data_IF_175393816445
#
_entry.id   IF_175393816445
#
_cell.length_a   1.000
_cell.length_b   1.000
_cell.length_c   1.000
_cell.angle_alpha   90.00
_cell.angle_beta   90.00
_cell.angle_gamma   90.00
#
_symmetry.space_group_name_H-M   'P 1'
#
loop_
_entity.id
_entity.type
_entity.pdbx_description
1 polymer ?
#
# COMPACT_ATOMS: atom_id res chain seq x y z
N UNK A 1 -31.20 -11.60 -11.78
CA UNK A 1 -30.25 -11.36 -11.81
C UNK A 1 -29.35 -11.67 -12.57
N UNK A 2 -29.03 -10.73 -14.31
CA UNK A 2 -28.51 -11.61 -15.15
C UNK A 2 -26.79 -11.43 -15.59
N UNK A 3 -25.89 -12.05 -15.22
CA UNK A 3 -24.48 -11.99 -15.43
C UNK A 3 -24.20 -12.29 -16.71
N UNK A 4 -23.70 -11.57 -17.05
CA UNK A 4 -23.19 -11.93 -18.70
C UNK A 4 -21.58 -12.78 -18.41
N UNK A 5 -21.62 -14.06 -18.62
CA UNK A 5 -20.77 -15.03 -19.11
C UNK A 5 -20.02 -14.69 -20.53
N UNK A 6 -19.13 -14.42 -20.19
CA UNK A 6 -18.26 -13.89 -21.51
C UNK A 6 -18.04 -14.93 -22.53
N UNK A 7 -18.03 -16.26 -22.57
CA UNK A 7 -18.48 -17.27 -23.42
C UNK A 7 -20.37 -17.25 -23.75
N UNK A 8 -20.90 -17.26 -22.81
CA UNK A 8 -22.20 -17.60 -22.92
C UNK A 8 -23.16 -16.89 -23.01
N UNK A 9 -23.22 -15.26 -23.26
CA UNK A 9 -24.16 -13.73 -23.51
C UNK A 9 -24.95 -13.86 -21.84
N UNK A 10 -25.87 -13.16 -21.64
CA UNK A 10 -26.90 -12.79 -20.53
C UNK A 10 -27.42 -13.49 -20.02
N UNK A 11 -26.76 -14.79 -19.01
CA UNK A 11 -27.26 -15.85 -18.52
C UNK A 11 -28.30 -15.36 -17.09
N UNK A 12 -29.74 -15.85 -17.09
CA UNK A 12 -30.72 -15.83 -16.10
C UNK A 12 -30.19 -16.65 -14.88
N UNK A 13 -29.36 -15.89 -14.01
CA UNK A 13 -29.30 -16.54 -12.71
C UNK A 13 -30.40 -16.89 -11.98
N UNK A 14 -30.94 -18.18 -11.76
CA UNK A 14 -31.97 -18.19 -10.24
C UNK A 14 -31.00 -17.88 -9.24
N UNK A 15 -31.83 -17.24 -8.32
CA UNK A 15 -30.69 -16.65 -6.91
C UNK A 15 -31.42 -18.21 -6.02
N UNK A 16 -31.83 -18.94 -6.01
CA UNK A 16 -32.40 -20.13 -5.59
C UNK A 16 -31.60 -20.89 -5.23
N UNK A 17 -31.04 -21.38 -6.81
CA UNK A 17 -29.95 -22.31 -7.08
C UNK A 17 -28.19 -21.60 -7.04
N UNK A 18 -28.52 -20.51 -6.98
CA UNK A 18 -27.28 -19.56 -6.82
C UNK A 18 -26.35 -19.41 -4.91
N UNK A 19 -27.63 -19.79 -3.91
CA UNK A 19 -26.75 -20.21 -2.94
C UNK A 19 -26.57 -21.32 -2.46
N UNK A 20 -26.68 -22.58 -3.60
CA UNK A 20 -25.95 -23.88 -3.76
C UNK A 20 -24.55 -23.69 -4.41
N UNK A 21 -24.29 -22.65 -5.04
CA UNK A 21 -23.50 -22.86 -5.60
C UNK A 21 -21.69 -22.32 -4.75
N UNK A 22 -21.02 -23.65 -4.48
CA UNK A 22 -20.25 -24.13 -3.69
C UNK A 22 -18.62 -23.70 -4.53
N UNK A 23 -17.69 -22.87 -4.14
CA UNK A 23 -16.36 -22.15 -4.17
C UNK A 23 -15.97 -23.48 -4.28
N UNK A 24 -15.06 -23.97 -5.48
CA UNK A 24 -14.37 -25.43 -5.91
C UNK A 24 -13.03 -24.23 -5.04
N UNK A 25 -12.93 -24.91 -4.21
CA UNK A 25 -12.12 -24.61 -2.38
C UNK A 25 -10.72 -24.82 -3.15
N UNK A 26 -10.45 -26.21 -3.92
CA UNK A 26 -9.23 -26.64 -4.32
C UNK A 26 -8.61 -25.89 -5.47
N UNK A 27 -9.55 -25.70 -6.28
CA UNK A 27 -8.74 -24.74 -7.24
C UNK A 27 -8.72 -23.23 -7.11
N UNK A 28 -9.50 -22.56 -6.02
CA UNK A 28 -9.29 -21.04 -5.29
C UNK A 28 -8.12 -21.55 -4.34
N UNK A 29 -7.79 -22.21 -3.48
CA UNK A 29 -6.57 -22.36 -2.89
C UNK A 29 -5.47 -22.23 -3.70
N UNK A 30 -5.28 -23.37 -4.71
CA UNK A 30 -4.09 -23.41 -5.37
C UNK A 30 -4.03 -21.86 -6.28
N UNK A 31 -5.30 -21.53 -6.67
CA UNK A 31 -4.97 -19.82 -7.72
C UNK A 31 -4.34 -18.89 -6.94
N UNK A 32 -5.04 -18.94 -5.74
CA UNK A 32 -4.90 -17.93 -4.69
C UNK A 32 -2.98 -17.60 -3.94
N UNK A 33 -2.77 -18.78 -3.86
CA UNK A 33 -1.51 -19.33 -3.26
C UNK A 33 -0.20 -19.11 -4.40
N UNK A 34 -1.08 -18.82 -6.08
CA UNK A 34 -0.03 -18.92 -6.76
C UNK A 34 0.09 -17.34 -7.05
N UNK A 35 -1.14 -16.30 -7.07
CA UNK A 35 -1.59 -14.82 -7.03
C UNK A 35 -0.22 -14.14 -5.67
N UNK A 36 -0.57 -14.99 -4.58
CA UNK A 36 0.33 -14.31 -3.40
C UNK A 36 1.71 -14.58 -3.08
N UNK A 37 2.50 -15.34 -4.17
CA UNK A 37 3.45 -16.20 -4.08
C UNK A 37 3.83 -17.25 -3.04
N UNK A 38 2.95 -17.69 -2.66
CA UNK A 38 3.06 -18.87 -1.51
C UNK A 38 3.53 -19.78 -1.92
N UNK A 39 4.63 -20.86 -1.34
CA UNK A 39 5.36 -21.90 -1.92
C UNK A 39 4.60 -23.05 -1.26
N UNK A 40 4.24 -23.85 -3.06
CA UNK A 40 3.34 -25.07 -2.45
C UNK A 40 3.87 -25.97 -1.68
N UNK A 41 4.98 -26.38 -0.94
CA UNK A 41 5.34 -27.28 0.08
C UNK A 41 4.63 -26.41 1.47
N UNK A 42 4.45 -24.75 1.31
CA UNK A 42 3.29 -24.66 2.82
C UNK A 42 1.87 -25.49 2.76
N UNK A 43 2.13 -26.23 4.15
CA UNK A 43 1.21 -27.02 3.98
C UNK A 43 -0.38 -25.84 4.28
N UNK A 44 -1.82 -26.78 3.86
CA UNK A 44 -2.68 -26.14 3.94
C UNK A 44 -3.98 -26.64 4.92
N UNK A 45 -3.98 -26.21 6.10
CA UNK A 45 -4.39 -26.41 7.54
C UNK A 45 -6.02 -25.61 7.02
N UNK A 46 -6.78 -26.83 7.31
CA UNK A 46 -7.73 -26.71 7.54
C UNK A 46 -8.61 -26.25 8.79
N UNK A 47 -9.32 -25.03 9.33
CA UNK A 47 -9.29 -24.37 10.78
C UNK A 47 -10.53 -24.67 11.56
N UNK A 48 -11.35 -24.80 10.75
CA UNK A 48 -12.88 -24.45 10.81
C UNK A 48 -14.19 -24.95 9.38
N UNK A 49 -15.00 -25.51 9.35
CA UNK A 49 -15.20 -25.80 8.65
C UNK A 49 -15.88 -24.60 7.69
N UNK A 50 -15.55 -24.86 6.31
CA UNK A 50 -15.48 -23.29 5.36
C UNK A 50 -14.50 -22.39 5.76
N UNK A 51 -13.38 -22.83 6.10
CA UNK A 51 -11.93 -22.11 6.35
C UNK A 51 -10.75 -22.54 7.00
N UNK A 52 -10.21 -22.08 5.74
CA UNK A 52 -8.71 -22.22 5.55
C UNK A 52 -7.46 -21.66 5.82
N UNK A 53 -6.33 -22.36 6.58
CA UNK A 53 -4.83 -21.23 6.59
C UNK A 53 -3.99 -22.03 5.01
N UNK A 54 -4.05 -21.02 4.48
CA UNK A 54 -3.59 -21.35 3.12
C UNK A 54 -2.01 -20.97 2.84
N UNK A 55 -1.19 -20.48 4.14
CA UNK A 55 0.09 -19.75 3.83
C UNK A 55 0.50 -18.81 4.87
N UNK A 56 1.33 -18.06 4.26
CA UNK A 56 1.80 -16.97 4.90
C UNK A 56 2.34 -15.77 3.97
N UNK A 57 1.60 -14.32 3.78
CA UNK A 57 2.06 -13.50 2.80
C UNK A 57 2.55 -12.27 3.69
N UNK A 58 3.67 -11.49 3.24
CA UNK A 58 3.87 -10.12 4.41
C UNK A 58 3.91 -10.33 5.53
N UNK A 59 4.39 -11.71 5.94
CA UNK A 59 4.56 -11.77 7.68
C UNK A 59 3.29 -12.12 8.36
N UNK A 60 2.22 -12.12 7.73
CA UNK A 60 0.83 -12.54 7.99
C UNK A 60 0.61 -13.69 7.83
N UNK A 61 -0.56 -14.53 8.70
CA UNK A 61 -1.57 -15.81 8.11
C UNK A 61 -2.83 -15.23 6.92
N UNK A 62 -1.90 -16.32 6.06
CA UNK A 62 -4.04 -15.60 5.01
C UNK A 62 -4.78 -16.64 5.16
N UNK A 63 -6.05 -16.40 5.72
CA UNK A 63 -7.34 -17.35 5.73
C UNK A 63 -8.22 -17.17 4.30
N UNK A 64 -8.30 -18.55 4.37
CA UNK A 64 -9.76 -18.60 3.03
C UNK A 64 -10.77 -18.65 3.59
N UNK A 65 -12.04 -18.17 3.55
CA UNK A 65 -13.07 -18.46 4.14
C UNK A 65 -14.00 -18.11 3.23
N UNK A 66 -14.90 -19.47 3.31
CA UNK A 66 -16.48 -19.33 2.24
C UNK A 66 -16.90 -17.86 2.18
N UNK A 67 -16.91 -17.28 3.77
CA UNK A 67 -18.12 -16.47 4.04
C UNK A 67 -17.54 -15.77 5.43
N UNK A 68 -17.27 -14.56 5.33
CA UNK A 68 -16.99 -13.93 5.96
C UNK A 68 -17.23 -13.96 7.62
N UNK A 69 -19.17 -14.69 7.27
CA UNK A 69 -19.92 -14.90 8.85
C UNK A 69 -19.09 -15.90 9.77
N UNK A 70 -18.83 -17.31 8.84
CA UNK A 70 -17.74 -18.23 9.20
C UNK A 70 -16.87 -17.78 10.21
N UNK A 71 -16.03 -16.73 9.87
CA UNK A 71 -14.90 -16.05 10.35
C UNK A 71 -15.37 -15.08 11.75
N UNK A 72 -16.45 -14.25 11.33
CA UNK A 72 -17.28 -13.22 12.92
C UNK A 72 -17.29 -14.57 13.79
N UNK A 73 -18.32 -15.24 13.19
CA UNK A 73 -19.00 -16.28 14.59
C UNK A 73 -17.56 -17.34 14.79
N UNK A 74 -16.29 -17.31 14.65
CA UNK A 74 -15.28 -18.41 15.31
C UNK A 74 -13.95 -17.40 15.43
N UNK A 75 -14.33 -16.23 15.57
CA UNK A 75 -13.05 -15.31 15.78
C UNK A 75 -12.17 -15.19 16.81
N UNK A 76 -12.33 -15.81 18.06
CA UNK A 76 -11.83 -16.06 19.33
C UNK A 76 -11.06 -17.74 18.95
N UNK A 77 -11.48 -18.42 18.52
CA UNK A 77 -11.01 -20.02 17.85
C UNK A 77 -10.21 -19.29 16.98
N UNK A 78 -10.42 -18.49 15.59
CA UNK A 78 -9.29 -18.54 14.83
C UNK A 78 -8.17 -17.67 14.81
N UNK A 79 -8.40 -16.50 15.68
CA UNK A 79 -7.14 -15.87 15.90
C UNK A 79 -6.48 -15.57 17.15
N UNK A 80 -7.25 -16.24 18.40
CA UNK A 80 -6.67 -16.39 19.71
C UNK A 80 -6.41 -17.67 20.62
N UNK A 81 -6.67 -18.76 19.32
CA UNK A 81 -6.83 -19.91 19.42
C UNK A 81 -5.04 -20.90 20.00
N UNK A 82 -4.81 -22.32 20.37
CA UNK A 82 -3.90 -22.71 20.19
C UNK A 82 -2.93 -22.01 19.40
N UNK A 83 -2.74 -21.84 18.06
CA UNK A 83 -1.81 -21.13 17.22
C UNK A 83 -2.63 -19.96 16.55
N UNK A 84 -1.75 -18.76 17.53
CA UNK A 84 -2.46 -17.52 17.72
C UNK A 84 -2.15 -16.99 16.01
N UNK A 85 -3.12 -16.07 15.52
CA UNK A 85 -3.03 -16.04 14.04
C UNK A 85 -3.27 -14.16 14.38
N UNK A 86 -2.96 -13.22 14.99
CA UNK A 86 -3.53 -11.55 15.18
C UNK A 86 -2.77 -11.24 13.62
N UNK A 87 -3.53 -10.09 13.47
CA UNK A 87 -3.49 -9.60 11.59
C UNK A 87 -3.10 -10.31 10.72
N UNK A 88 -4.57 -11.30 11.15
CA UNK A 88 -4.46 -12.27 9.23
C UNK A 88 -5.32 -11.69 8.55
N UNK A 89 -4.71 -11.69 7.00
CA UNK A 89 -5.50 -11.75 6.14
C UNK A 89 -6.39 -12.50 5.70
N UNK A 90 -7.73 -12.28 5.68
CA UNK A 90 -9.17 -13.04 5.68
C UNK A 90 -9.62 -12.81 4.15
N UNK A 91 -9.51 -13.73 3.34
CA UNK A 91 -10.09 -13.58 1.73
C UNK A 91 -11.39 -14.55 1.88
N UNK A 92 -12.49 -13.80 1.44
CA UNK A 92 -13.72 -14.67 1.43
C UNK A 92 -14.61 -13.75 -0.11
N UNK A 93 -15.44 -14.43 -0.57
CA UNK A 93 -16.58 -13.38 -1.52
C UNK A 93 -16.85 -12.50 -0.94
N UNK A 94 -17.46 -11.55 -1.37
CA UNK A 94 -18.47 -10.23 -1.23
C UNK A 94 -19.64 -10.76 -1.23
N UNK A 95 -19.99 -10.78 0.61
CA UNK A 95 -21.45 -11.27 0.99
C UNK A 95 -22.21 -10.60 -0.23
N UNK A 96 -23.48 -10.84 -0.33
CA UNK A 96 -24.70 -10.84 -0.60
C UNK A 96 -25.73 -10.08 0.22
N UNK A 97 -25.58 -9.96 1.49
CA UNK A 97 -26.23 -9.11 2.12
C UNK A 97 -25.78 -7.74 2.73
N UNK A 98 -26.02 -7.25 3.59
CA UNK A 98 -25.49 -5.89 4.39
C UNK A 98 -24.79 -6.58 5.29
N UNK A 99 -23.35 -6.32 5.53
CA UNK A 99 -22.30 -6.57 6.56
C UNK A 99 -21.65 -5.32 7.04
N UNK A 100 -21.38 -5.14 8.26
CA UNK A 100 -20.73 -3.91 9.04
C UNK A 100 -19.55 -3.92 7.81
N UNK A 101 -18.59 -2.04 8.04
CA UNK A 101 -17.44 -2.06 7.09
C UNK A 101 -16.33 -2.86 7.66
N UNK A 102 -16.58 -3.27 8.74
CA UNK A 102 -15.13 -3.72 9.28
C UNK A 102 -15.77 -5.02 10.67
N UNK A 103 -16.05 -5.89 9.60
CA UNK A 103 -16.59 -7.44 11.01
C UNK A 103 -15.44 -7.71 11.70
N UNK A 104 -14.17 -7.51 11.62
CA UNK A 104 -13.38 -8.35 12.08
C UNK A 104 -13.00 -7.10 13.43
N UNK A 105 -13.10 -6.33 13.34
CA UNK A 105 -12.69 -5.29 14.36
C UNK A 105 -11.40 -4.83 14.64
N UNK A 106 -10.44 -4.54 13.50
CA UNK A 106 -9.41 -4.83 13.22
C UNK A 106 -8.68 -5.99 13.65
N UNK A 107 -8.91 -6.99 14.14
CA UNK A 107 -8.25 -8.77 14.86
C UNK A 107 -8.14 -9.44 13.68
N UNK A 108 -8.19 -8.88 12.46
CA UNK A 108 -7.74 -9.12 10.75
C UNK A 108 -7.88 -8.23 9.80
N UNK A 109 -7.23 -8.50 8.67
CA UNK A 109 -7.71 -7.54 7.91
C UNK A 109 -8.54 -8.08 6.76
N UNK A 110 -9.44 -7.72 6.28
CA UNK A 110 -10.42 -8.61 5.80
C UNK A 110 -10.26 -8.50 3.57
N UNK A 111 -10.15 -8.70 3.21
CA UNK A 111 -9.80 -8.83 1.66
C UNK A 111 -11.37 -9.36 0.94
N UNK A 112 -12.08 -8.77 0.28
CA UNK A 112 -12.75 -9.60 -0.62
C UNK A 112 -12.36 -9.89 -2.28
N UNK A 113 -12.52 -10.90 -2.60
CA UNK A 113 -11.90 -11.64 -3.23
C UNK A 113 -12.41 -10.86 -4.61
N UNK A 114 -13.35 -10.18 -4.86
CA UNK A 114 -13.65 -9.37 -6.43
C UNK A 114 -12.68 -8.25 -6.39
N UNK A 115 -12.52 -7.58 -5.07
CA UNK A 115 -11.74 -6.32 -4.99
C UNK A 115 -10.75 -6.42 -5.13
N UNK A 116 -9.80 -7.18 -4.87
CA UNK A 116 -8.44 -7.98 -4.56
C UNK A 116 -7.83 -8.54 -5.37
N UNK A 117 -8.09 -9.73 -6.04
CA UNK A 117 -7.99 -10.40 -7.18
C UNK A 117 -9.03 -10.57 -8.66
N UNK A 118 -8.56 -10.13 -9.71
CA UNK A 118 -8.52 -10.35 -11.05
C UNK A 118 -8.03 -11.64 -11.68
N UNK A 119 -9.07 -12.38 -12.33
CA UNK A 119 -8.87 -13.52 -13.34
C UNK A 119 -7.97 -12.77 -14.77
N UNK A 120 -6.42 -13.31 -15.00
CA UNK A 120 -5.62 -13.03 -16.16
C UNK A 120 -5.41 -14.10 -16.64
N UNK A 121 -6.46 -14.52 -18.02
CA UNK A 121 -5.64 -15.96 -18.31
C UNK A 121 -6.06 -16.91 -17.31
N UNK A 122 -5.62 -17.72 -17.02
CA UNK A 122 -5.73 -19.37 -16.34
C UNK A 122 -5.55 -19.59 -15.12
N UNK A 123 -4.94 -17.61 -14.54
CA UNK A 123 -4.56 -17.65 -13.20
C UNK A 123 -5.35 -16.44 -12.53
N UNK A 124 -5.36 -16.32 -10.93
CA UNK A 124 -6.07 -15.31 -10.50
C UNK A 124 -4.17 -14.59 -10.47
N UNK A 125 -4.54 -12.90 -10.30
CA UNK A 125 -3.49 -12.11 -9.83
C UNK A 125 -4.04 -11.36 -8.79
N UNK A 126 -3.44 -10.81 -7.36
CA UNK A 126 -3.68 -10.09 -6.77
C UNK A 126 -3.29 -8.55 -7.24
N UNK A 127 -4.94 -8.04 -7.36
CA UNK A 127 -4.82 -6.58 -7.84
C UNK A 127 -4.59 -5.84 -6.94
N UNK A 128 -3.16 -5.21 -7.51
CA UNK A 128 -2.35 -4.32 -6.30
C UNK A 128 -3.60 -2.96 -6.24
N UNK A 129 -4.09 -3.01 -5.53
CA UNK A 129 -4.50 -1.48 -4.97
C UNK A 129 -3.45 -0.65 -4.92
N UNK A 130 -4.18 0.47 -5.94
CA UNK A 130 -2.91 1.77 -5.95
C UNK A 130 -2.76 2.06 -4.72
N UNK A 131 -2.08 1.53 -3.78
CA UNK A 131 -1.90 1.67 -2.27
C UNK A 131 -1.60 0.68 -1.25
N UNK A 132 -0.28 0.82 -1.59
CA UNK A 132 0.23 -0.31 -0.36
C UNK A 132 -0.80 0.90 0.89
N UNK A 133 -1.85 0.29 1.64
CA UNK A 133 -2.17 0.52 3.14
C UNK A 133 -1.10 -0.48 3.56
N UNK A 134 -0.04 0.50 4.32
CA UNK A 134 0.07 0.25 5.83
C UNK A 134 -0.63 0.16 6.13
N UNK A 135 0.00 -1.66 6.94
CA UNK A 135 0.03 -1.97 7.99
C UNK A 135 0.30 -0.61 8.52
N UNK A 136 -1.41 -0.65 9.63
CA UNK A 136 -1.03 0.57 11.07
C UNK A 136 -0.13 0.14 11.76
N UNK A 137 0.96 -0.07 11.62
CA UNK A 137 1.65 0.36 12.72
C UNK A 137 0.90 2.01 12.68
N UNK A 138 0.73 2.47 13.65
CA UNK A 138 1.27 4.21 13.55
C UNK A 138 2.42 4.32 14.16
N UNK A 139 3.10 4.07 12.91
CA UNK A 139 4.31 4.91 12.86
C UNK A 139 3.94 6.37 12.69
N UNK A 140 4.06 6.80 14.06
CA UNK A 140 4.45 8.21 14.20
C UNK A 140 4.86 8.70 12.84
N UNK A 141 3.66 9.94 12.54
CA UNK A 141 3.75 10.91 11.33
C UNK A 141 4.79 11.38 11.53
N UNK A 142 6.21 11.52 11.44
CA UNK A 142 7.37 11.20 11.80
C UNK A 142 7.66 12.94 12.14
N UNK A 143 8.44 13.26 13.51
CA UNK A 143 8.24 14.86 13.86
C UNK A 143 8.99 15.74 12.48
N UNK A 144 9.09 16.83 12.51
CA UNK A 144 9.86 17.04 11.49
C UNK A 144 11.34 17.38 12.23
N UNK A 145 12.73 17.22 11.71
CA UNK A 145 14.04 16.89 12.53
C UNK A 145 14.72 17.97 11.47
N UNK A 146 14.70 17.41 9.67
CA UNK A 146 15.60 18.38 9.31
C UNK A 146 14.37 19.24 8.28
N UNK A 147 14.75 20.29 8.79
CA UNK A 147 13.48 21.31 7.95
C UNK A 147 12.14 21.00 8.39
N UNK A 148 11.69 20.64 6.93
CA UNK A 148 9.78 20.58 7.27
C UNK A 148 10.27 18.47 7.11
N UNK A 149 11.53 17.78 6.95
CA UNK A 149 11.45 16.30 7.15
C UNK A 149 11.94 16.27 7.61
N UNK A 150 11.07 14.37 8.11
CA UNK A 150 11.30 13.41 9.42
C UNK A 150 12.90 13.23 9.17
N UNK A 151 13.07 12.56 10.19
CA UNK A 151 14.60 11.97 10.46
C UNK A 151 15.20 11.57 9.12
N UNK A 152 14.33 10.39 8.62
CA UNK A 152 14.57 9.61 7.12
C UNK A 152 14.21 10.19 6.02
N UNK A 153 13.84 11.38 6.37
CA UNK A 153 13.40 11.88 4.64
C UNK A 153 12.08 11.76 4.47
N UNK A 154 11.67 10.53 4.45
CA UNK A 154 10.28 10.12 4.00
C UNK A 154 8.99 10.82 4.37
N UNK A 155 9.04 11.50 5.16
CA UNK A 155 7.74 12.64 5.57
C UNK A 155 7.88 13.92 5.35
N UNK A 156 7.58 14.59 4.85
CA UNK A 156 7.56 16.00 4.62
C UNK A 156 6.31 16.31 5.48
N UNK A 157 6.28 18.07 5.86
CA UNK A 157 5.30 18.67 6.57
C UNK A 157 5.23 20.22 5.81
N UNK A 158 4.16 20.11 5.33
CA UNK A 158 4.12 21.45 3.80
C UNK A 158 2.57 21.76 4.31
N UNK A 159 2.79 22.87 5.15
CA UNK A 159 1.17 23.37 5.62
C UNK A 159 0.54 23.91 4.39
N UNK A 160 0.90 24.56 3.60
CA UNK A 160 0.73 24.96 2.28
C UNK A 160 0.04 24.27 1.29
N UNK A 161 0.15 22.47 1.39
CA UNK A 161 0.05 21.60 -0.09
C UNK A 161 -1.68 20.84 0.79
N UNK A 162 -1.17 20.09 2.35
CA UNK A 162 -2.26 19.64 2.70
C UNK A 162 -2.23 19.67 4.66
N UNK A 163 -3.21 19.50 5.47
CA UNK A 163 -2.92 18.95 6.99
C UNK A 163 -2.30 18.12 7.10
N UNK A 164 -2.19 17.16 6.15
CA UNK A 164 -1.47 15.67 5.92
C UNK A 164 0.21 15.89 5.85
N UNK A 165 0.90 15.10 6.49
CA UNK A 165 2.48 15.21 5.88
C UNK A 165 2.42 14.47 4.51
N UNK A 166 3.31 14.66 3.55
CA UNK A 166 3.66 14.10 1.83
C UNK A 166 4.06 12.91 2.75
N UNK A 167 4.33 11.70 1.84
CA UNK A 167 5.24 10.60 1.63
C UNK A 167 5.82 10.74 0.52
N UNK A 168 7.20 10.61 0.54
CA UNK A 168 8.55 9.90 -0.33
C UNK A 168 8.57 8.88 -0.22
N UNK A 169 9.04 8.46 -1.22
CA UNK A 169 9.28 6.70 -1.90
C UNK A 169 10.93 7.01 -1.43
N UNK A 170 11.79 6.18 -1.18
CA UNK A 170 13.11 5.84 -0.79
C UNK A 170 13.58 6.70 -1.42
N UNK A 171 13.73 6.81 -3.13
CA UNK A 171 14.52 7.13 -4.19
C UNK A 171 14.25 8.61 -3.97
N UNK A 172 13.11 9.43 -3.83
CA UNK A 172 12.61 10.63 -3.44
C UNK A 172 13.19 10.99 -2.31
N UNK A 173 13.14 10.49 -1.00
CA UNK A 173 13.57 10.99 0.16
C UNK A 173 15.69 11.04 0.26
N UNK A 174 16.02 9.83 -0.88
CA UNK A 174 17.38 9.87 -0.47
C UNK A 174 17.69 11.03 -1.50
N UNK A 175 17.09 11.87 -2.46
CA UNK A 175 17.40 12.74 -3.10
C UNK A 175 17.12 13.99 -1.78
N UNK A 176 16.41 14.33 -1.23
CA UNK A 176 16.49 15.05 -0.89
C UNK A 176 17.25 14.70 0.68
N UNK A 177 17.68 14.10 1.46
CA UNK A 177 19.11 14.24 2.36
C UNK A 177 20.04 14.38 1.46
N UNK A 178 20.87 13.60 0.29
CA UNK A 178 21.67 14.34 0.27
C UNK A 178 21.77 15.95 -0.37
N UNK A 179 20.55 16.52 -1.00
CA UNK A 179 20.64 17.89 -1.00
C UNK A 179 20.80 18.68 0.33
N UNK A 180 20.08 18.20 1.39
CA UNK A 180 19.86 18.43 2.84
C UNK A 180 21.41 18.60 3.41
N UNK A 181 22.16 17.61 3.16
CA UNK A 181 23.47 17.36 3.41
C UNK A 181 24.64 18.46 2.74
N UNK A 182 24.21 19.29 1.91
CA UNK A 182 24.85 20.10 0.87
C UNK A 182 24.69 21.51 1.66
N UNK A 183 23.21 21.51 2.45
CA UNK A 183 23.07 22.75 3.36
C UNK A 183 23.00 24.10 1.83
N UNK A 184 22.28 24.08 0.64
CA UNK A 184 21.60 24.75 -0.29
C UNK A 184 23.43 24.91 -1.40
N UNK A 185 24.13 24.53 -0.91
CA UNK A 185 25.27 24.47 -2.04
C UNK A 185 24.49 23.72 -3.42
N UNK A 186 24.91 24.38 -4.60
CA UNK A 186 24.79 23.94 -5.71
C UNK A 186 25.53 22.76 -6.28
N UNK A 187 24.62 21.61 -6.64
CA UNK A 187 25.62 20.68 -6.88
C UNK A 187 24.95 20.14 -8.21
N UNK A 188 25.99 19.51 -8.93
CA UNK A 188 25.11 18.98 -10.35
C UNK A 188 24.56 17.84 -10.16
N UNK A 189 23.53 17.28 -10.85
CA UNK A 189 22.52 16.34 -11.20
C UNK A 189 23.73 14.87 -11.17
N UNK A 190 24.89 14.77 -11.86
CA UNK A 190 25.45 13.42 -11.96
C UNK A 190 25.64 13.32 -10.23
N UNK A 191 26.19 13.93 -9.43
CA UNK A 191 26.80 14.10 -7.59
C UNK A 191 25.67 13.76 -6.93
N UNK A 192 24.35 14.42 -7.40
CA UNK A 192 23.22 14.29 -6.63
C UNK A 192 22.87 12.56 -6.66
N UNK A 193 22.83 12.25 -7.64
CA UNK A 193 22.08 10.81 -8.27
C UNK A 193 22.80 10.02 -7.73
N UNK A 194 24.13 9.98 -8.23
CA UNK A 194 25.37 8.96 -7.70
C UNK A 194 25.03 8.81 -5.87
N UNK A 195 24.99 10.28 -5.03
CA UNK A 195 25.31 9.98 -3.87
C UNK A 195 24.09 9.65 -3.37
N UNK A 196 22.93 9.63 -4.18
CA UNK A 196 21.60 9.09 -3.91
C UNK A 196 21.27 7.44 -4.13
N UNK A 197 22.60 6.69 -4.80
CA UNK A 197 22.44 5.49 -5.47
C UNK A 197 21.26 5.37 -6.49
N UNK A 198 20.85 6.83 -7.52
CA UNK A 198 19.89 6.48 -8.51
C UNK A 198 20.97 6.90 -9.93
N UNK A 199 20.10 5.87 -10.92
CA UNK A 199 20.63 5.66 -12.30
C UNK A 199 19.93 6.88 -13.12
N UNK A 200 19.55 7.62 -12.89
CA UNK A 200 18.35 8.79 -13.72
C UNK A 200 19.78 9.74 -13.75
N UNK A 201 19.20 10.18 -14.81
CA UNK A 201 20.25 11.67 -14.91
C UNK A 201 19.90 13.12 -14.68
N UNK A 202 18.37 13.12 -14.22
CA UNK A 202 17.65 13.98 -13.85
C UNK A 202 16.58 14.04 -12.40
N UNK A 203 16.68 14.94 -11.50
CA UNK A 203 16.12 14.63 -10.24
C UNK A 203 14.75 14.31 -10.58
N UNK A 204 13.80 15.90 -11.48
CA UNK A 204 12.76 15.20 -11.37
C UNK A 204 12.37 14.04 -12.42
N UNK A 205 13.07 13.67 -13.13
CA UNK A 205 12.01 12.11 -13.29
C UNK A 205 12.05 10.65 -12.28
N UNK A 206 12.53 11.11 -11.04
CA UNK A 206 12.25 10.19 -9.72
C UNK A 206 10.78 11.25 -9.34
N UNK A 207 10.54 12.37 -9.64
CA UNK A 207 9.29 12.68 -9.14
C UNK A 207 8.20 12.97 -10.18
N UNK A 208 8.34 12.51 -11.36
CA UNK A 208 7.55 12.66 -12.58
C UNK A 208 6.10 11.86 -12.25
N UNK A 209 4.84 12.32 -12.33
CA UNK A 209 3.46 12.01 -12.11
C UNK A 209 3.04 11.34 -13.42
N UNK A 210 2.92 9.69 -13.40
CA UNK A 210 2.36 8.74 -14.57
C UNK A 210 1.07 9.81 -15.00
N UNK A 211 0.67 9.67 -16.01
CA UNK A 211 -0.43 10.00 -16.92
C UNK A 211 -1.56 9.38 -16.09
N UNK A 212 -1.83 8.20 -15.38
CA UNK A 212 -2.80 7.36 -14.89
C UNK A 212 -3.12 7.60 -13.17
N UNK A 213 -2.18 8.73 -12.51
CA UNK A 213 -1.75 9.06 -11.37
C UNK A 213 -2.20 10.47 -11.25
N UNK A 214 -2.94 11.08 -12.44
CA UNK A 214 -2.68 12.22 -12.29
C UNK A 214 -3.92 12.84 -11.52
N UNK A 215 -4.07 13.85 -10.78
CA UNK A 215 -5.18 13.95 -10.40
C UNK A 215 -5.43 13.35 -8.65
N UNK A 216 -4.18 12.67 -8.76
CA UNK A 216 -3.98 12.32 -6.92
C UNK A 216 -3.35 12.36 -6.54
N UNK A 217 -3.73 13.27 -5.02
CA UNK A 217 -2.86 13.72 -4.25
C UNK A 217 -1.88 13.62 -3.57
N UNK A 218 -1.30 12.07 -3.87
CA UNK A 218 -0.70 11.41 -3.13
C UNK A 218 0.15 11.53 -4.32
N UNK A 219 -0.02 11.01 -5.66
CA UNK A 219 1.10 11.18 -5.95
C UNK A 219 2.05 12.63 -6.65
N UNK A 220 0.82 13.40 -6.43
CA UNK A 220 1.36 14.92 -7.19
C UNK A 220 1.81 15.46 -5.72
N UNK A 221 1.95 15.20 -4.13
CA UNK A 221 2.39 15.74 -3.37
C UNK A 221 4.13 15.33 -3.48
N UNK A 222 4.59 14.75 -4.06
CA UNK A 222 6.51 14.92 -4.23
C UNK A 222 6.42 15.37 -4.77
N UNK A 223 5.68 15.63 -5.83
CA UNK A 223 6.19 16.40 -7.13
C UNK A 223 6.36 17.84 -6.87
N UNK A 224 5.28 18.20 -5.95
CA UNK A 224 5.01 19.56 -5.45
C UNK A 224 6.09 20.42 -4.43
N UNK A 225 6.22 19.01 -3.58
CA UNK A 225 7.38 19.40 -2.50
C UNK A 225 8.93 19.81 -3.14
N UNK A 226 9.32 18.78 -4.45
CA UNK A 226 10.24 19.17 -5.21
C UNK A 226 10.35 20.35 -5.88
N UNK A 227 9.05 20.99 -6.61
CA UNK A 227 9.39 22.03 -7.02
C UNK A 227 9.20 22.93 -6.36
N UNK A 228 8.64 23.07 -4.99
CA UNK A 228 8.68 24.33 -3.92
C UNK A 228 10.12 24.21 -2.98
N UNK A 229 10.66 23.32 -3.18
CA UNK A 229 12.09 23.22 -2.12
C UNK A 229 13.53 22.95 -3.28
N UNK A 230 13.51 22.75 -4.47
CA UNK A 230 14.44 22.82 -5.46
C UNK A 230 14.87 23.69 -5.99
N UNK A 231 15.80 24.08 -5.80
CA UNK A 231 16.17 25.28 -6.91
C UNK A 231 16.88 24.65 -7.98
N UNK A 232 16.78 25.11 -9.41
CA UNK A 232 17.46 24.57 -10.77
C UNK A 232 18.02 25.48 -11.39
N UNK A 233 19.29 25.70 -11.39
CA UNK A 233 19.88 26.68 -12.36
C UNK A 233 20.43 25.75 -13.52
N UNK A 234 19.51 26.16 -14.43
CA UNK A 234 19.34 25.54 -15.93
C UNK A 234 20.60 25.34 -16.74
N UNK A 235 21.42 26.26 -16.86
CA UNK A 235 22.44 26.97 -17.81
C UNK A 235 23.56 26.07 -17.11
N UNK A 236 23.84 26.03 -15.41
CA UNK A 236 24.80 25.73 -15.22
C UNK A 236 24.25 24.14 -14.47
N UNK A 237 23.01 23.58 -14.77
CA UNK A 237 22.83 22.24 -14.68
C UNK A 237 22.99 21.71 -13.15
N UNK A 238 22.88 22.51 -12.34
CA UNK A 238 23.24 22.70 -10.75
C UNK A 238 21.80 23.06 -9.92
N UNK A 239 21.32 22.55 -8.82
CA UNK A 239 20.57 21.76 -8.02
C UNK A 239 20.88 22.24 -6.69
N UNK A 240 19.63 23.19 -5.91
CA UNK A 240 20.27 23.17 -4.46
C UNK A 240 19.06 23.15 -3.82
N UNK A 241 18.94 23.03 -2.30
CA UNK A 241 17.73 23.09 -1.58
C UNK A 241 17.52 24.93 -1.15
N UNK A 242 16.55 25.29 -1.32
CA UNK A 242 16.23 26.28 -0.78
C UNK A 242 15.92 26.75 0.31
N UNK A 243 17.03 27.57 0.98
CA UNK A 243 17.70 28.24 2.07
C UNK A 243 16.66 28.74 2.78
N UNK A 244 15.67 29.30 2.46
CA UNK A 244 14.50 29.71 3.49
C UNK A 244 13.55 29.17 4.05
N UNK A 245 13.85 27.63 3.94
CA UNK A 245 12.79 26.67 4.80
C UNK A 245 13.89 26.11 5.65
N UNK A 246 15.34 25.91 5.68
CA UNK A 246 16.26 25.94 6.82
C UNK A 246 16.00 26.85 7.97
N UNK A 247 15.58 27.76 8.16
CA UNK A 247 15.52 28.92 9.04
C UNK A 247 14.23 28.95 10.05
N UNK A 248 13.37 28.39 9.62
CA UNK A 248 12.38 27.72 10.61
C UNK A 248 12.42 26.93 11.57
N UNK A 249 13.16 26.13 11.40
CA UNK A 249 14.16 25.28 12.34
C UNK A 249 14.52 25.62 13.95
N UNK A 250 15.19 27.01 13.65
CA UNK A 250 15.75 27.72 14.97
C UNK A 250 15.23 28.69 15.79
N UNK A 251 13.62 28.89 15.30
CA UNK A 251 12.77 29.77 16.33
C UNK A 251 12.12 28.94 17.17
N UNK A 252 12.22 27.51 17.61
CA UNK A 252 11.25 27.13 18.11
C UNK A 252 12.26 26.81 19.66
N UNK A 253 12.98 26.70 19.66
CA UNK A 253 14.11 26.64 20.76
C UNK A 253 14.33 27.84 22.09
N UNK A 254 13.76 28.86 21.82
CA UNK A 254 14.00 29.98 22.77
C UNK A 254 12.40 30.25 23.36
N UNK A 255 11.50 29.92 23.79
CA UNK A 255 10.69 30.28 25.07
C UNK A 255 10.16 28.90 25.61
N UNK A 256 10.71 28.89 26.78
CA UNK A 256 10.52 28.22 28.22
C UNK A 256 11.36 28.56 28.76
#
# INVERSE_FOLDING_TARGET
MHVQCPECGPYKVDLTEQRNWAIDTEWMIRKLRAALNIPAHIAVEKIHEGVWQIGVYKKRAVLLAQRIELVVANALHLFHGKAPRPDSWVITPKPLGRTSADPLSGTATWWHLEDRFAIHGNGLRLVEEGSDELVLVVESKSTAVHGPFSETFEWVHLPDWSSEPIRLTAAQAAIFGVLWRYQGQPQSAETIMSKAHLSSEKLIDVFKVKASNKGNLLYEGPLFVYKKLVVRNRRLGLYSFASSVSRTAISARHNL
#
